data_IF_100254615727
#
_entry.id   IF_100254615727
#
_cell.length_a   1.000
_cell.length_b   1.000
_cell.length_c   1.000
_cell.angle_alpha   90.00
_cell.angle_beta   90.00
_cell.angle_gamma   90.00
#
_symmetry.space_group_name_H-M   'P 1'
#
loop_
_entity.id
_entity.type
_entity.pdbx_description
1 polymer ?
#
# COMPACT_ATOMS: atom_id res chain seq x y z
N UNK A 1 -21.11 8.13 19.46
CA UNK A 1 -20.84 7.04 19.47
C UNK A 1 -22.27 5.66 19.70
N UNK A 2 -22.87 5.52 18.27
CA UNK A 2 -23.83 4.52 18.13
C UNK A 2 -23.91 3.95 17.02
N UNK A 3 -23.59 2.90 16.80
CA UNK A 3 -23.77 2.01 15.36
C UNK A 3 -23.46 0.52 15.62
N UNK A 4 -22.92 0.21 16.29
CA UNK A 4 -22.17 -1.14 16.32
C UNK A 4 -23.33 -2.28 17.34
N UNK A 5 -23.99 -1.86 17.95
CA UNK A 5 -25.34 -2.53 18.83
C UNK A 5 -25.93 -2.49 17.52
N UNK A 6 -26.75 -1.52 16.95
CA UNK A 6 -27.48 -1.34 15.90
C UNK A 6 -27.56 -2.61 14.83
N UNK A 7 -26.30 -2.11 14.09
CA UNK A 7 -25.57 -2.88 13.24
C UNK A 7 -25.73 -4.90 13.61
N UNK A 8 -25.67 -5.01 15.13
CA UNK A 8 -25.63 -6.75 15.36
C UNK A 8 -27.25 -7.12 15.51
N UNK A 9 -27.60 -6.50 16.00
CA UNK A 9 -29.44 -6.29 16.54
C UNK A 9 -30.09 -6.52 14.95
N UNK A 10 -29.75 -5.46 13.97
CA UNK A 10 -29.86 -5.66 12.87
C UNK A 10 -29.82 -7.65 12.07
N UNK A 11 -28.58 -8.20 12.46
CA UNK A 11 -28.48 -9.38 12.49
C UNK A 11 -29.08 -10.75 12.98
N UNK A 12 -29.89 -9.99 14.17
CA UNK A 12 -30.28 -11.12 15.18
C UNK A 12 -32.02 -11.09 15.17
N UNK A 13 -32.63 -9.72 14.66
CA UNK A 13 -34.33 -10.12 14.59
C UNK A 13 -35.11 -9.93 13.28
N UNK A 14 -34.51 -11.01 13.23
CA UNK A 14 -35.46 -10.71 11.69
C UNK A 14 -35.83 -12.06 11.41
N UNK A 15 -36.63 -13.57 12.09
CA UNK A 15 -37.43 -14.33 12.27
C UNK A 15 -39.16 -13.72 12.52
N UNK A 16 -40.04 -13.52 11.31
CA UNK A 16 -41.55 -13.56 11.30
C UNK A 16 -42.04 -13.00 9.96
N UNK A 17 -42.76 -14.40 9.53
CA UNK A 17 -43.46 -14.46 8.63
C UNK A 17 -43.45 -13.25 6.55
N UNK A 18 -42.99 -13.69 6.10
CA UNK A 18 -43.31 -13.99 4.86
C UNK A 18 -43.22 -15.52 4.33
N UNK A 19 -44.39 -16.09 4.40
CA UNK A 19 -45.20 -17.20 3.19
C UNK A 19 -45.08 -16.29 2.25
N UNK A 20 -43.72 -16.73 1.25
CA UNK A 20 -43.72 -16.79 -0.29
C UNK A 20 -43.74 -18.26 -0.43
N UNK A 21 -44.40 -18.54 -1.84
CA UNK A 21 -44.52 -20.17 -2.41
C UNK A 21 -42.76 -20.29 -2.95
N UNK A 22 -42.08 -21.20 -2.35
CA UNK A 22 -41.00 -21.81 -2.50
C UNK A 22 -41.43 -22.24 -4.24
N UNK A 23 -41.44 -20.84 -5.07
CA UNK A 23 -40.44 -21.34 -6.55
C UNK A 23 -38.98 -21.75 -6.29
N UNK A 24 -38.20 -22.95 -6.52
CA UNK A 24 -37.49 -23.13 -6.16
C UNK A 24 -35.98 -22.68 -6.66
N UNK A 25 -35.63 -21.58 -5.47
CA UNK A 25 -34.83 -20.71 -5.48
C UNK A 25 -33.90 -21.73 -5.71
N UNK A 26 -32.59 -21.35 -6.83
CA UNK A 26 -31.55 -21.65 -7.43
C UNK A 26 -30.74 -21.82 -6.32
N UNK A 27 -29.97 -22.77 -5.78
CA UNK A 27 -28.83 -22.73 -5.08
C UNK A 27 -28.24 -21.36 -5.28
N UNK A 28 -28.06 -20.67 -4.20
CA UNK A 28 -27.22 -19.76 -4.56
C UNK A 28 -25.57 -19.64 -4.45
N UNK A 29 -25.24 -20.47 -4.43
CA UNK A 29 -24.09 -21.21 -5.46
C UNK A 29 -24.00 -20.73 -6.77
N UNK A 30 -25.57 -20.93 -7.45
CA UNK A 30 -25.84 -21.02 -8.61
C UNK A 30 -26.53 -19.53 -8.82
N UNK A 31 -26.64 -18.64 -8.21
CA UNK A 31 -27.07 -16.79 -8.67
C UNK A 31 -26.13 -16.46 -9.06
N UNK A 32 -26.74 -15.82 -10.12
CA UNK A 32 -25.78 -15.08 -11.34
C UNK A 32 -25.87 -13.79 -10.54
N UNK A 33 -26.16 -13.04 -9.88
CA UNK A 33 -25.30 -12.09 -8.85
C UNK A 33 -24.42 -11.87 -8.23
N UNK A 34 -24.57 -13.38 -7.78
CA UNK A 34 -23.64 -13.89 -6.49
C UNK A 34 -22.06 -14.32 -7.29
N UNK A 35 -22.63 -15.21 -8.89
CA UNK A 35 -21.64 -15.19 -9.31
C UNK A 35 -20.54 -14.49 -10.47
N UNK A 36 -21.42 -13.03 -10.78
CA UNK A 36 -20.98 -11.99 -11.07
C UNK A 36 -19.88 -11.20 -10.48
N UNK A 37 -20.96 -11.24 -8.66
CA UNK A 37 -19.54 -10.59 -8.02
C UNK A 37 -17.98 -11.20 -8.01
N UNK A 38 -18.29 -12.35 -7.69
CA UNK A 38 -17.21 -13.54 -7.31
C UNK A 38 -16.26 -13.61 -9.07
N UNK A 39 -16.50 -13.14 -9.94
CA UNK A 39 -16.10 -13.45 -11.47
C UNK A 39 -15.40 -11.87 -11.57
N UNK A 40 -15.90 -10.64 -10.86
CA UNK A 40 -15.38 -9.70 -10.87
C UNK A 40 -14.15 -9.38 -9.80
N UNK A 41 -14.39 -9.80 -8.65
CA UNK A 41 -13.28 -10.03 -7.88
C UNK A 41 -12.02 -10.66 -8.16
N UNK A 42 -12.41 -12.25 -8.84
CA UNK A 42 -10.61 -12.48 -9.21
C UNK A 42 -10.46 -11.64 -10.39
N UNK A 43 -11.12 -11.07 -11.52
CA UNK A 43 -10.65 -10.40 -12.57
C UNK A 43 -9.88 -8.91 -11.98
N UNK A 44 -10.51 -8.49 -10.72
CA UNK A 44 -9.84 -7.41 -9.78
C UNK A 44 -8.65 -8.02 -9.16
N UNK A 45 -8.83 -8.84 -8.92
CA UNK A 45 -7.75 -10.04 -7.68
C UNK A 45 -6.28 -9.97 -8.75
N UNK A 46 -6.72 -10.41 -10.08
CA UNK A 46 -5.02 -11.10 -11.19
C UNK A 46 -4.99 -9.22 -11.52
N UNK A 47 -5.57 -8.39 -11.48
CA UNK A 47 -5.30 -6.94 -11.90
C UNK A 47 -4.41 -6.47 -10.94
N UNK A 48 -4.47 -6.77 -9.21
CA UNK A 48 -4.04 -6.18 -8.54
C UNK A 48 -2.52 -6.93 -8.24
N UNK A 49 -2.59 -8.19 -8.29
CA UNK A 49 -1.35 -9.01 -8.23
C UNK A 49 -0.55 -8.50 -9.53
N UNK A 50 -0.68 -8.07 -10.85
CA UNK A 50 -0.26 -7.63 -12.03
C UNK A 50 0.44 -6.08 -11.64
N UNK A 51 -0.18 -5.08 -10.94
CA UNK A 51 0.13 -3.98 -10.77
C UNK A 51 0.85 -3.70 -9.04
N UNK A 52 1.14 -5.46 -8.56
CA UNK A 52 1.76 -5.40 -7.28
C UNK A 52 3.37 -5.83 -7.95
N UNK A 53 3.21 -7.01 -9.19
CA UNK A 53 4.32 -7.00 -9.56
C UNK A 53 4.98 -5.40 -10.44
N UNK A 54 4.52 -4.73 -11.22
CA UNK A 54 4.91 -3.52 -12.01
C UNK A 54 5.36 -2.41 -11.12
N UNK A 55 4.72 -2.78 -9.35
CA UNK A 55 5.26 -1.55 -8.43
C UNK A 55 6.63 -2.07 -8.01
N UNK A 56 6.67 -2.78 -7.82
CA UNK A 56 8.01 -3.81 -7.50
C UNK A 56 8.96 -3.65 -8.05
N UNK A 57 9.04 -4.01 -9.09
CA UNK A 57 9.89 -3.70 -10.28
C UNK A 57 10.33 -2.09 -10.87
N UNK A 58 9.39 -1.27 -10.52
CA UNK A 58 9.80 0.07 -10.44
C UNK A 58 10.63 0.53 -9.59
N UNK A 59 10.15 0.16 -7.99
CA UNK A 59 10.74 0.32 -6.68
C UNK A 59 12.01 -0.02 -6.67
N UNK A 60 12.21 -1.50 -8.02
CA UNK A 60 13.83 -1.53 -7.48
C UNK A 60 14.60 -0.91 -8.74
N UNK A 61 13.93 -0.62 -9.57
CA UNK A 61 14.40 0.27 -10.58
C UNK A 61 15.33 1.40 -9.47
N UNK A 62 14.17 2.27 -8.96
CA UNK A 62 14.45 3.56 -8.13
C UNK A 62 15.53 2.99 -7.10
N UNK A 63 15.61 1.71 -6.51
CA UNK A 63 16.68 1.65 -5.17
C UNK A 63 17.72 1.63 -5.79
N UNK A 64 17.95 0.60 -7.22
CA UNK A 64 19.20 0.61 -8.08
C UNK A 64 19.76 1.76 -8.19
N UNK A 65 18.86 2.57 -9.13
CA UNK A 65 19.64 4.22 -9.64
C UNK A 65 20.12 4.54 -8.22
N UNK A 66 19.02 4.69 -7.27
CA UNK A 66 19.69 5.79 -6.14
C UNK A 66 20.85 5.26 -5.74
N UNK A 67 20.88 4.07 -4.97
CA UNK A 67 22.37 3.49 -5.25
C UNK A 67 23.54 3.68 -5.62
N UNK A 68 23.55 3.30 -6.81
CA UNK A 68 24.43 4.05 -7.83
C UNK A 68 24.69 5.37 -7.60
N UNK A 69 23.41 6.54 -7.70
CA UNK A 69 24.04 7.46 -7.74
C UNK A 69 24.38 7.83 -6.19
N UNK A 70 24.01 7.22 -5.09
CA UNK A 70 24.61 7.79 -3.44
C UNK A 70 26.31 7.36 -3.69
N UNK A 71 26.40 6.06 -4.31
CA UNK A 71 27.65 5.53 -4.11
C UNK A 71 29.05 6.52 -4.71
N UNK A 72 28.21 7.10 -6.10
CA UNK A 72 29.20 8.11 -6.58
C UNK A 72 29.14 9.39 -5.64
N UNK A 73 28.00 9.54 -5.27
CA UNK A 73 27.67 11.11 -4.38
C UNK A 73 28.63 10.85 -2.75
N UNK A 74 28.41 9.66 -2.70
CA UNK A 74 29.57 9.74 -1.49
C UNK A 74 30.93 9.92 -1.65
N UNK A 75 31.55 8.55 -2.29
CA UNK A 75 32.96 9.01 -3.01
C UNK A 75 33.44 10.84 -3.33
N UNK A 76 32.74 11.83 -4.09
CA UNK A 76 32.66 12.74 -4.36
C UNK A 76 32.83 13.53 -3.00
N UNK A 77 31.85 13.86 -1.96
CA UNK A 77 31.75 13.70 -0.79
C UNK A 77 32.83 13.46 0.37
N UNK A 78 33.36 12.54 -0.01
CA UNK A 78 34.10 12.32 1.25
C UNK A 78 35.62 12.85 1.21
N UNK A 79 35.60 13.44 -0.44
CA UNK A 79 36.80 13.99 -0.37
C UNK A 79 36.71 15.86 0.03
N UNK A 80 35.17 16.18 0.25
CA UNK A 80 34.92 17.39 0.62
C UNK A 80 34.27 17.63 2.01
N UNK A 81 33.34 16.94 1.97
CA UNK A 81 32.77 16.98 3.32
C UNK A 81 33.61 17.22 5.03
N UNK A 82 33.05 17.83 5.68
CA UNK A 82 33.64 17.91 7.28
C UNK A 82 34.95 18.37 7.14
N UNK A 83 35.75 19.02 5.99
CA UNK A 83 36.36 19.45 5.77
C UNK A 83 36.83 21.09 5.23
N UNK A 84 36.13 22.13 6.44
CA UNK A 84 35.83 23.47 6.20
C UNK A 84 37.62 24.11 6.27
N UNK A 85 38.35 23.64 6.65
CA UNK A 85 39.75 23.65 6.10
C UNK A 85 40.04 24.03 4.88
N UNK A 86 39.47 23.01 4.11
CA UNK A 86 39.85 22.92 2.43
C UNK A 86 39.35 24.21 2.06
N UNK A 87 38.45 24.73 2.18
CA UNK A 87 37.71 25.72 1.72
C UNK A 87 38.26 27.50 2.65
N UNK A 88 38.70 27.17 3.16
CA UNK A 88 39.68 28.65 4.57
C UNK A 88 41.22 28.34 3.28
N UNK A 89 41.62 26.90 3.35
CA UNK A 89 42.87 27.03 2.38
C UNK A 89 42.91 27.30 0.76
N UNK A 90 41.57 27.14 0.01
CA UNK A 90 41.20 27.38 -1.23
C UNK A 90 41.14 29.60 -1.20
N UNK A 91 41.47 30.19 -0.53
CA UNK A 91 41.02 31.25 -0.35
C UNK A 91 42.52 31.86 -1.03
N UNK A 92 42.93 32.93 -1.05
CA UNK A 92 43.80 33.76 -1.33
C UNK A 92 44.52 33.73 -0.24
N UNK A 93 45.56 33.46 -0.68
CA UNK A 93 46.84 33.77 0.62
C UNK A 93 47.34 35.35 1.18
N UNK A 94 47.10 36.26 -0.05
CA UNK A 94 47.15 37.81 0.54
C UNK A 94 45.41 38.17 1.39
N UNK A 95 44.95 37.07 1.42
CA UNK A 95 43.64 37.90 2.13
C UNK A 95 43.94 38.12 3.95
N UNK A 96 43.70 38.67 4.76
CA UNK A 96 43.72 38.52 5.89
C UNK A 96 43.03 37.07 6.58
N UNK A 97 43.60 36.51 7.80
CA UNK A 97 43.58 35.19 8.40
C UNK A 97 42.12 35.14 8.88
N UNK A 98 41.52 36.29 9.23
CA UNK A 98 40.28 36.68 10.21
C UNK A 98 38.99 36.53 8.44
N UNK A 99 39.52 37.23 7.46
CA UNK A 99 38.84 37.45 6.86
C UNK A 99 38.82 36.36 5.64
N UNK A 100 39.64 35.21 5.56
CA UNK A 100 40.02 34.07 5.11
C UNK A 100 38.90 32.88 5.58
N UNK A 101 39.02 33.01 6.89
CA UNK A 101 38.49 31.89 8.27
C UNK A 101 36.48 32.22 7.39
N UNK A 102 36.54 33.70 7.88
CA UNK A 102 34.84 33.61 7.80
C UNK A 102 34.59 33.83 6.16
N UNK A 103 35.04 34.17 5.00
CA UNK A 103 34.61 33.47 4.04
C UNK A 103 34.61 32.40 3.59
N UNK A 104 35.90 31.55 4.18
CA UNK A 104 35.84 29.72 3.82
C UNK A 104 34.40 29.26 4.77
N UNK A 105 34.40 29.66 5.69
CA UNK A 105 32.38 29.08 6.09
C UNK A 105 31.97 29.21 5.42
N UNK A 106 31.37 30.74 4.59
CA UNK A 106 30.69 31.03 3.82
C UNK A 106 30.57 30.36 2.97
N UNK A 107 31.73 29.82 2.20
CA UNK A 107 31.88 28.90 0.93
C UNK A 107 31.62 27.57 1.04
N UNK A 108 31.91 27.44 2.65
CA UNK A 108 31.54 25.73 2.58
C UNK A 108 30.17 25.49 3.42
N UNK A 109 29.41 26.97 3.95
CA UNK A 109 28.01 26.53 4.11
C UNK A 109 27.05 26.66 2.71
N UNK A 110 27.64 27.62 1.92
CA UNK A 110 26.92 27.57 0.77
C UNK A 110 26.94 26.17 -0.23
N UNK A 111 28.09 25.84 -0.45
CA UNK A 111 28.44 24.54 -0.96
C UNK A 111 27.85 23.57 -0.43
N UNK A 112 27.34 23.28 0.80
CA UNK A 112 26.32 22.29 1.80
C UNK A 112 25.03 22.78 1.19
N UNK A 113 24.44 23.77 1.48
CA UNK A 113 22.90 24.34 0.79
C UNK A 113 23.12 23.70 -0.74
N UNK A 114 24.08 24.05 -1.49
CA UNK A 114 23.69 23.64 -3.19
C UNK A 114 23.91 22.15 -3.09
N UNK A 115 24.09 21.50 -2.04
CA UNK A 115 24.11 19.76 -2.27
C UNK A 115 23.15 19.26 -1.62
N UNK A 116 22.67 19.89 -0.93
CA UNK A 116 21.64 19.18 -0.57
C UNK A 116 20.12 19.85 -0.99
N UNK A 117 20.35 20.76 -2.25
CA UNK A 117 19.34 20.72 -3.42
C UNK A 117 19.77 19.92 -4.23
N UNK A 118 20.66 19.32 -4.51
CA UNK A 118 20.68 18.89 -5.55
C UNK A 118 20.39 17.15 -5.21
N UNK A 119 20.17 17.00 -4.20
CA UNK A 119 20.09 15.39 -3.56
C UNK A 119 18.66 15.54 -3.79
N UNK A 120 17.74 16.36 -3.30
CA UNK A 120 15.95 17.03 -3.51
C UNK A 120 15.76 16.66 -4.89
N UNK A 121 16.80 17.37 -5.76
CA UNK A 121 16.46 17.43 -7.22
C UNK A 121 16.30 15.73 -7.83
N UNK A 122 17.59 15.21 -7.25
CA UNK A 122 17.75 13.77 -8.02
C UNK A 122 16.66 13.08 -7.85
N UNK A 123 16.61 12.60 -6.59
CA UNK A 123 15.40 12.17 -5.75
C UNK A 123 14.50 12.18 -6.72
N UNK A 124 13.61 13.13 -7.17
CA UNK A 124 12.83 13.63 -8.12
C UNK A 124 12.78 13.22 -9.04
N UNK A 125 14.03 13.26 -10.31
CA UNK A 125 14.06 12.38 -11.48
C UNK A 125 14.44 11.15 -11.59
N UNK A 126 14.84 10.69 -10.46
CA UNK A 126 15.37 9.34 -10.26
C UNK A 126 13.53 8.66 -10.32
N UNK A 127 12.84 8.98 -9.46
CA UNK A 127 11.54 8.62 -9.55
C UNK A 127 10.80 9.02 -10.63
N UNK A 128 11.08 9.70 -11.32
CA UNK A 128 10.41 10.14 -12.44
C UNK A 128 10.67 8.59 -13.87
N UNK A 129 11.98 8.61 -13.70
CA UNK A 129 12.97 7.75 -14.62
C UNK A 129 12.56 6.63 -14.41
N UNK A 130 12.49 5.75 -13.27
CA UNK A 130 11.85 4.79 -12.53
C UNK A 130 10.14 4.49 -13.02
N UNK A 131 9.63 5.76 -13.67
CA UNK A 131 8.49 5.08 -13.51
C UNK A 131 7.46 4.76 -12.36
N UNK A 132 8.12 5.46 -11.57
CA UNK A 132 7.24 5.21 -9.76
C UNK A 132 6.10 5.78 -10.17
N UNK A 133 5.90 7.02 -9.97
CA UNK A 133 4.36 7.80 -10.37
C UNK A 133 3.38 7.06 -10.93
N UNK A 134 3.31 6.49 -12.18
CA UNK A 134 2.95 5.87 -13.47
C UNK A 134 2.21 4.35 -12.32
N UNK A 135 3.24 3.46 -11.53
CA UNK A 135 3.29 2.43 -11.27
C UNK A 135 2.24 2.40 -9.79
N UNK A 136 2.57 3.62 -8.92
CA UNK A 136 2.15 4.11 -8.04
C UNK A 136 0.25 4.30 -8.43
N UNK A 137 0.32 5.19 -9.15
CA UNK A 137 -1.49 5.58 -9.67
C UNK A 137 -2.02 4.38 -10.37
N UNK A 138 -1.55 3.78 -11.13
CA UNK A 138 -1.99 2.12 -11.53
C UNK A 138 -2.28 1.05 -10.15
N UNK A 139 -1.30 1.03 -9.36
CA UNK A 139 -1.40 0.27 -8.11
C UNK A 139 -2.36 0.21 -7.45
N UNK A 140 -2.51 2.20 -6.72
CA UNK A 140 -3.38 2.27 -5.84
C UNK A 140 -5.08 2.43 -6.90
N UNK A 141 -5.15 2.72 -8.01
CA UNK A 141 -6.54 2.46 -8.71
C UNK A 141 -7.20 0.76 -8.64
N UNK A 142 -5.50 -0.20 -8.21
CA UNK A 142 -6.03 -1.73 -8.37
C UNK A 142 -6.30 -1.97 -7.20
N UNK A 143 -5.57 -1.55 -5.81
CA UNK A 143 -5.91 -1.48 -4.53
C UNK A 143 -7.42 -1.13 -4.39
N UNK A 144 -7.67 0.12 -4.53
CA UNK A 144 -9.64 0.23 -5.04
C UNK A 144 -10.46 -0.53 -5.15
N UNK A 145 -9.91 -1.13 -6.23
CA UNK A 145 -10.69 -2.22 -7.16
C UNK A 145 -11.11 -2.90 -6.42
N UNK A 146 -9.95 -3.70 -5.81
CA UNK A 146 -10.32 -5.05 -5.77
C UNK A 146 -10.50 -4.78 -3.81
N UNK A 147 -10.31 -3.74 -3.21
CA UNK A 147 -11.01 -3.47 -2.16
C UNK A 147 -12.26 -3.72 -2.71
N UNK A 148 -12.83 -2.61 -3.37
CA UNK A 148 -14.42 -2.56 -3.42
C UNK A 148 -14.72 -3.36 -4.01
N UNK A 149 -14.42 -4.39 -4.33
CA UNK A 149 -14.93 -6.06 -5.15
C UNK A 149 -15.04 -6.92 -4.10
N UNK A 150 -14.04 -7.05 -2.98
CA UNK A 150 -14.47 -7.99 -1.67
C UNK A 150 -15.48 -6.94 -1.12
N UNK A 151 -15.75 -5.72 -0.87
CA UNK A 151 -16.77 -5.02 0.33
C UNK A 151 -17.93 -5.27 -0.65
N UNK A 152 -18.33 -5.86 -1.98
CA UNK A 152 -19.31 -5.99 -2.55
C UNK A 152 -19.78 -7.96 -2.14
N UNK A 153 -18.58 -8.10 -2.22
CA UNK A 153 -18.63 -9.93 -1.51
C UNK A 153 -19.77 -10.22 -0.50
N UNK A 154 -18.75 -9.29 0.57
CA UNK A 154 -19.03 -8.94 2.15
C UNK A 154 -20.91 -8.75 2.30
N UNK A 155 -20.94 -7.53 1.51
CA UNK A 155 -22.16 -6.44 1.46
C UNK A 155 -23.48 -7.13 0.68
N UNK A 156 -22.82 -8.52 0.10
CA UNK A 156 -23.98 -8.90 -0.79
C UNK A 156 -25.62 -9.76 0.09
N UNK A 157 -26.38 -9.64 0.11
CA UNK A 157 -27.58 -10.15 1.14
C UNK A 157 -28.14 -11.45 0.66
N UNK A 158 -27.55 -12.29 1.80
CA UNK A 158 -27.57 -13.68 1.77
C UNK A 158 -28.27 -14.43 2.87
N UNK A 159 -28.62 -15.32 2.88
CA UNK A 159 -28.75 -16.59 4.44
C UNK A 159 -28.52 -17.99 4.03
N UNK A 160 -27.54 -18.35 3.14
CA UNK A 160 -27.34 -19.61 2.87
C UNK A 160 -26.09 -19.80 3.75
N UNK A 161 -25.85 -21.03 4.07
CA UNK A 161 -24.90 -20.94 4.84
C UNK A 161 -23.54 -20.97 3.85
N UNK A 162 -23.29 -21.63 3.02
CA UNK A 162 -22.22 -21.77 1.68
C UNK A 162 -22.01 -20.10 1.31
N UNK A 163 -22.72 -19.35 1.44
CA UNK A 163 -22.18 -18.00 0.71
C UNK A 163 -21.79 -17.55 2.12
N UNK A 164 -22.37 -17.21 3.68
CA UNK A 164 -21.95 -16.64 4.70
C UNK A 164 -20.49 -17.59 4.87
N UNK A 165 -20.00 -19.19 4.92
CA UNK A 165 -19.11 -19.12 4.92
C UNK A 165 -18.01 -19.33 4.19
N UNK A 166 -18.28 -18.07 2.75
CA UNK A 166 -17.44 -17.64 1.89
C UNK A 166 -17.27 -16.85 2.13
N UNK A 167 -18.13 -15.90 2.54
CA UNK A 167 -17.43 -14.00 3.10
C UNK A 167 -16.39 -14.48 4.41
N UNK A 168 -16.54 -15.57 5.46
CA UNK A 168 -16.34 -15.35 6.35
C UNK A 168 -14.93 -15.98 6.23
N UNK A 169 -14.44 -17.03 5.23
CA UNK A 169 -12.85 -17.24 4.65
C UNK A 169 -12.46 -16.24 4.29
N UNK A 170 -13.24 -14.92 2.77
CA UNK A 170 -12.50 -13.93 2.48
C UNK A 170 -12.21 -13.12 3.61
N UNK A 171 -12.97 -12.82 4.63
CA UNK A 171 -12.26 -12.03 5.63
C UNK A 171 -11.60 -12.48 6.53
N UNK A 172 -11.21 -13.70 6.89
CA UNK A 172 -10.02 -14.37 7.76
C UNK A 172 -9.14 -14.45 6.78
N UNK A 173 -8.89 -14.57 5.45
CA UNK A 173 -7.57 -14.58 4.66
C UNK A 173 -6.84 -13.77 4.85
N UNK A 174 -7.80 -12.17 4.27
CA UNK A 174 -7.34 -10.98 4.52
C UNK A 174 -7.11 -9.79 5.55
N UNK A 175 -8.09 -10.28 6.32
CA UNK A 175 -7.81 -9.17 8.04
C UNK A 175 -7.30 -10.33 9.48
N UNK A 176 -7.77 -11.10 8.92
CA UNK A 176 -7.16 -12.51 9.93
C UNK A 176 -8.71 -12.19 11.18
N UNK A 177 -8.35 -13.02 12.33
CA UNK A 177 -9.60 -13.02 13.41
C UNK A 177 -8.69 -12.80 14.83
N UNK A 178 -8.65 -11.53 14.68
CA UNK A 178 -8.21 -10.75 16.15
C UNK A 178 -9.13 -11.04 17.20
N UNK A 179 -9.89 -11.16 17.25
CA UNK A 179 -10.96 -11.69 18.15
C UNK A 179 -11.16 -12.99 18.24
N UNK A 180 -10.78 -14.42 17.70
CA UNK A 180 -10.96 -15.15 17.43
C UNK A 180 -12.50 -15.88 17.45
N UNK A 181 -13.60 -14.86 17.03
CA UNK A 181 -14.78 -15.23 16.90
C UNK A 181 -15.63 -15.92 15.94
N UNK A 182 -14.74 -15.33 14.71
CA UNK A 182 -14.85 -15.68 13.10
C UNK A 182 -14.20 -16.85 12.74
N UNK A 183 -13.25 -18.05 12.97
CA UNK A 183 -13.02 -19.39 12.95
C UNK A 183 -13.81 -19.87 13.71
N UNK A 184 -14.58 -20.12 15.04
CA UNK A 184 -15.61 -20.81 15.29
C UNK A 184 -17.05 -21.04 14.77
N UNK A 185 -17.53 -19.71 14.23
CA UNK A 185 -18.54 -19.17 13.21
C UNK A 185 -18.22 -19.83 12.06
N UNK A 186 -17.05 -19.89 11.43
CA UNK A 186 -16.99 -20.33 9.99
C UNK A 186 -16.91 -22.37 10.52
N UNK A 187 -16.33 -22.97 11.24
CA UNK A 187 -16.26 -24.06 11.89
C UNK A 187 -17.75 -24.51 11.91
N UNK A 188 -18.65 -23.78 12.68
CA UNK A 188 -20.22 -24.33 12.99
C UNK A 188 -21.12 -24.37 11.87
N UNK A 189 -20.58 -23.47 10.46
CA UNK A 189 -21.19 -23.30 9.26
C UNK A 189 -20.92 -24.56 8.35
N UNK A 190 -19.73 -25.11 8.31
CA UNK A 190 -18.97 -25.82 7.40
C UNK A 190 -18.80 -27.20 8.05
N UNK A 191 -18.86 -27.46 9.43
CA UNK A 191 -18.64 -28.65 9.61
C UNK A 191 -17.08 -28.99 9.91
N UNK A 192 -16.34 -28.14 9.61
CA UNK A 192 -14.90 -28.37 9.04
C UNK A 192 -14.26 -28.39 10.71
N UNK A 193 -13.54 -29.31 11.43
CA UNK A 193 -13.16 -29.34 12.67
C UNK A 193 -11.92 -28.22 12.56
N UNK A 194 -11.28 -27.98 13.72
CA UNK A 194 -10.26 -27.05 13.74
C UNK A 194 -9.08 -28.13 13.84
N UNK A 195 -7.92 -28.08 12.74
CA UNK A 195 -6.84 -28.80 12.84
C UNK A 195 -5.77 -28.27 13.72
#
# INVERSE_FOLDING_TARGET
>A
MTDRRAFLAGLTLAPAAIVIPAMAATPATQDPAWLALLAKERSAAVVFDQMVDLREDADSRFFDAKAAFMAKWHAEMDEKNGKVWKFIQARPSHEDENERIEAGIRDHNAFAAGMRAQLAEIDGTLRQEAGLPDAEEKWEAACDAHTASVKAIVAYPSREADIIAHKLRLILDRYGDDNGDIAPLLSSITGEARA
#
